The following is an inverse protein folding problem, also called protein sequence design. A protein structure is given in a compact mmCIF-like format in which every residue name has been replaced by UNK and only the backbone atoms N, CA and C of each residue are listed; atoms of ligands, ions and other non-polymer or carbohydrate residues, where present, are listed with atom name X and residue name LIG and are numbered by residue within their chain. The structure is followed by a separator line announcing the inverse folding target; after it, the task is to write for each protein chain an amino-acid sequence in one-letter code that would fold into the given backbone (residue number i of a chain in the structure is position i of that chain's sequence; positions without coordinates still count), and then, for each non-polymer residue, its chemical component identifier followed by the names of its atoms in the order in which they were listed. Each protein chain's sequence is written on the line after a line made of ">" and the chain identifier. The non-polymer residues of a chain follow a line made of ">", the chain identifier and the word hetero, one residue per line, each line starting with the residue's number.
data_IF_145008728123
#
_entry.id   IF_145008728123
#
_cell.length_a   1.000
_cell.length_b   1.000
_cell.length_c   1.000
_cell.angle_alpha   90.00
_cell.angle_beta   90.00
_cell.angle_gamma   90.00
#
_symmetry.space_group_name_H-M   'P 1'
#
loop_
_entity.id
_entity.type
_entity.pdbx_description
1 polymer ?
#
# COMPACT_ATOMS: atom_id res chain seq x y z
N UNK A 1 6.05 14.63 -46.89
CA UNK A 1 6.88 13.42 -45.87
C UNK A 1 6.41 13.68 -44.84
N UNK A 2 5.87 12.65 -44.49
CA UNK A 2 5.37 12.53 -42.84
C UNK A 2 6.63 12.67 -42.14
N UNK A 3 6.28 13.29 -41.22
CA UNK A 3 6.78 13.52 -40.35
C UNK A 3 7.07 12.53 -39.28
N UNK A 4 7.40 11.01 -39.41
CA UNK A 4 7.65 10.29 -38.57
C UNK A 4 7.40 10.85 -37.26
N UNK A 5 6.83 10.35 -36.07
CA UNK A 5 6.50 10.87 -34.74
C UNK A 5 7.53 9.98 -34.14
N UNK A 6 8.51 10.56 -33.55
CA UNK A 6 10.13 10.30 -32.26
C UNK A 6 9.16 9.82 -31.49
N UNK A 7 9.01 8.45 -31.15
CA UNK A 7 9.06 8.23 -30.11
C UNK A 7 9.92 8.07 -29.07
N UNK A 8 9.89 9.56 -28.17
CA UNK A 8 11.07 8.84 -27.37
C UNK A 8 10.44 8.23 -26.29
N UNK A 9 11.90 7.22 -26.03
CA UNK A 9 11.05 6.29 -24.83
C UNK A 9 10.49 6.81 -23.35
N UNK A 10 10.31 6.05 -22.71
CA UNK A 10 9.11 7.05 -21.45
C UNK A 10 10.19 7.15 -20.04
N UNK A 11 11.02 8.68 -20.68
CA UNK A 11 11.22 9.20 -19.73
C UNK A 11 12.01 8.40 -18.33
N UNK A 12 12.86 8.56 -17.55
CA UNK A 12 12.10 7.85 -16.04
C UNK A 12 12.09 9.18 -15.53
N UNK A 13 10.87 9.50 -14.90
CA UNK A 13 10.75 11.18 -14.13
C UNK A 13 12.26 11.51 -13.31
N UNK A 14 12.66 12.87 -13.33
CA UNK A 14 13.51 13.68 -12.30
C UNK A 14 14.25 12.70 -11.15
N UNK A 15 13.07 11.70 -10.26
CA UNK A 15 13.37 11.20 -9.07
C UNK A 15 13.93 10.19 -9.28
N UNK A 16 13.80 8.89 -10.63
CA UNK A 16 14.15 8.15 -11.30
C UNK A 16 15.79 8.41 -11.67
N UNK A 17 16.31 9.08 -11.68
CA UNK A 17 17.10 9.56 -12.71
C UNK A 17 18.74 8.87 -12.22
N UNK A 18 18.66 8.28 -10.95
CA UNK A 18 19.77 7.46 -10.62
C UNK A 18 19.29 6.29 -9.63
N UNK A 19 18.02 5.60 -10.47
CA UNK A 19 17.30 4.03 -9.59
C UNK A 19 17.31 3.52 -10.89
N UNK A 20 16.71 1.99 -10.33
CA UNK A 20 16.11 1.18 -11.08
C UNK A 20 15.39 1.64 -12.05
N UNK A 21 15.48 0.92 -13.40
CA UNK A 21 13.80 1.29 -14.36
C UNK A 21 12.95 0.26 -14.01
N UNK A 22 11.82 0.65 -14.09
CA UNK A 22 10.61 -0.14 -13.78
C UNK A 22 10.77 -1.49 -14.54
N UNK A 23 10.19 -3.07 -14.29
CA UNK A 23 9.72 -4.11 -15.05
C UNK A 23 8.23 -4.05 -15.10
N UNK A 24 7.57 -3.78 -14.33
CA UNK A 24 6.30 -3.48 -14.18
C UNK A 24 5.95 -2.27 -14.07
N UNK A 25 4.05 -2.02 -14.29
CA UNK A 25 3.98 -0.83 -14.16
C UNK A 25 1.88 -1.25 -13.77
N UNK A 26 1.79 -0.95 -12.81
CA UNK A 26 -0.09 -1.27 -11.93
C UNK A 26 -0.35 0.19 -12.02
N UNK A 27 -1.87 0.14 -12.17
CA UNK A 27 -3.08 1.14 -11.82
C UNK A 27 -3.07 0.80 -10.36
N UNK A 28 -3.47 1.65 -9.45
CA UNK A 28 -4.35 1.73 -8.38
C UNK A 28 -4.36 3.01 -8.07
N UNK A 29 -5.48 2.63 -7.04
CA UNK A 29 -6.23 4.01 -5.66
C UNK A 29 -5.49 4.06 -4.38
N UNK A 30 -5.28 5.51 -4.61
CA UNK A 30 -4.34 6.00 -3.55
C UNK A 30 -5.10 5.59 -2.11
N UNK A 31 -4.83 5.42 -1.42
CA UNK A 31 -5.81 4.71 0.53
C UNK A 31 -5.40 5.37 1.48
N UNK A 32 -4.51 6.58 0.92
CA UNK A 32 -3.92 7.96 2.46
C UNK A 32 -5.23 8.64 2.81
N UNK A 33 -6.24 8.82 1.50
CA UNK A 33 -7.20 9.86 2.20
C UNK A 33 -8.45 9.85 1.60
N UNK A 34 -9.50 10.05 1.55
CA UNK A 34 -11.00 9.58 1.14
C UNK A 34 -11.31 10.02 -0.70
N UNK A 35 -10.23 10.56 -1.04
CA UNK A 35 -10.54 11.20 -2.32
C UNK A 35 -10.47 10.00 -3.35
N UNK A 36 -9.45 9.11 -3.13
CA UNK A 36 -9.74 8.09 -4.42
C UNK A 36 -8.70 8.62 -5.34
N UNK A 37 -7.82 9.37 -5.47
CA UNK A 37 -6.61 9.72 -6.49
C UNK A 37 -6.22 8.76 -7.26
N UNK A 38 -6.16 8.26 -8.67
CA UNK A 38 -6.33 7.03 -9.51
C UNK A 38 -4.36 7.41 -9.32
N UNK A 39 -3.54 6.44 -9.24
CA UNK A 39 -2.31 6.36 -9.33
C UNK A 39 -1.61 5.21 -10.00
N UNK A 40 0.10 5.56 -10.92
CA UNK A 40 0.67 4.32 -11.78
C UNK A 40 1.42 3.74 -10.54
N UNK A 41 1.76 2.88 -9.60
CA UNK A 41 2.42 2.82 -9.49
C UNK A 41 3.93 1.97 -10.26
N UNK A 42 5.49 2.31 -10.16
CA UNK A 42 6.50 1.82 -11.29
C UNK A 42 6.47 0.58 -9.67
N UNK A 43 6.71 -0.92 -10.17
CA UNK A 43 7.35 -1.64 -9.74
C UNK A 43 8.60 -2.22 -10.42
N UNK A 44 9.71 -2.82 -9.46
CA UNK A 44 10.58 -3.87 -9.86
C UNK A 44 10.87 -5.16 -9.19
N UNK A 45 10.91 -5.81 -9.57
CA UNK A 45 10.85 -7.54 -8.62
C UNK A 45 9.81 -7.51 -7.53
N UNK A 46 8.75 -6.99 -8.35
CA UNK A 46 7.31 -6.83 -6.96
C UNK A 46 8.25 -5.94 -5.79
N UNK A 47 8.77 -4.92 -5.79
CA UNK A 47 9.16 -3.88 -5.10
C UNK A 47 8.36 -2.53 -5.37
N UNK A 48 7.64 -2.00 -5.11
CA UNK A 48 7.48 -0.98 -5.23
C UNK A 48 8.81 0.43 -4.94
N UNK A 49 9.05 1.20 -5.99
CA UNK A 49 10.02 2.36 -6.66
C UNK A 49 9.66 3.21 -6.95
N UNK A 50 8.40 3.61 -7.07
CA UNK A 50 7.39 4.94 -6.52
C UNK A 50 5.82 4.66 -7.42
N UNK A 51 5.52 5.47 -7.16
CA UNK A 51 3.60 6.55 -7.51
C UNK A 51 3.64 7.71 -8.28
N UNK A 52 3.13 7.50 -9.11
CA UNK A 52 2.98 8.95 -9.83
C UNK A 52 1.72 8.53 -10.39
N UNK A 53 0.83 10.13 -10.04
CA UNK A 53 -0.35 10.70 -10.74
C UNK A 53 -0.74 9.47 -11.95
N UNK A 54 -2.02 9.09 -12.48
CA UNK A 54 -2.66 8.36 -13.76
C UNK A 54 -2.63 9.97 -14.10
N UNK A 55 -2.52 10.04 -15.52
CA UNK A 55 -3.21 11.09 -16.48
C UNK A 55 -5.04 10.86 -16.78
N UNK A 56 -5.07 9.48 -16.46
CA UNK A 56 -6.52 9.12 -16.69
C UNK A 56 -7.50 9.58 -15.91
N UNK A 57 -6.80 9.40 -14.52
CA UNK A 57 -7.40 10.06 -13.11
C UNK A 57 -8.91 10.62 -13.36
N UNK A 58 -9.84 10.23 -13.11
CA UNK A 58 -11.30 10.85 -13.07
C UNK A 58 -11.53 11.96 -11.99
N UNK A 59 -10.42 11.67 -10.80
CA UNK A 59 -11.16 12.45 -9.46
C UNK A 59 -9.49 13.27 -9.56
N UNK A 60 -8.68 13.09 -10.03
CA UNK A 60 -7.41 13.66 -9.71
C UNK A 60 -6.24 14.47 -11.05
N UNK A 61 -7.08 13.83 -12.54
CA UNK A 61 -6.66 14.85 -13.73
C UNK A 61 -4.72 14.64 -13.86
N UNK A 62 -4.66 13.61 -13.77
CA UNK A 62 -3.17 13.60 -13.60
C UNK A 62 -2.44 14.51 -12.23
N UNK A 63 -2.94 14.67 -11.57
CA UNK A 63 -2.42 15.42 -10.18
C UNK A 63 -2.26 14.08 -8.57
N UNK A 64 -1.29 14.45 -7.99
CA UNK A 64 -1.11 13.77 -6.47
C UNK A 64 -0.71 14.63 -5.90
N UNK A 65 -1.36 14.65 -4.43
CA UNK A 65 -0.38 15.45 -3.12
C UNK A 65 0.53 14.83 -2.98
N UNK A 66 1.64 15.83 -2.25
CA UNK A 66 2.74 15.02 -1.54
C UNK A 66 2.94 13.75 -0.78
N UNK A 67 1.47 12.86 -0.49
CA UNK A 67 1.41 11.62 0.35
C UNK A 67 1.38 10.79 -1.00
N UNK A 68 0.12 10.63 -1.55
CA UNK A 68 -0.07 9.99 -2.91
C UNK A 68 1.52 9.50 -3.67
N UNK A 69 2.19 10.61 -3.96
CA UNK A 69 3.37 10.69 -4.65
C UNK A 69 4.43 10.00 -4.04
N UNK A 70 4.68 10.28 -2.61
CA UNK A 70 5.89 10.00 -2.43
C UNK A 70 6.53 9.29 -1.09
N UNK A 71 4.98 9.44 -0.38
CA UNK A 71 4.52 8.42 1.01
C UNK A 71 4.61 6.82 0.86
N UNK A 72 4.04 6.44 -0.44
CA UNK A 72 3.43 4.82 -0.61
C UNK A 72 4.45 4.25 -0.24
N UNK A 73 6.00 4.41 -0.67
CA UNK A 73 6.87 3.57 -0.51
C UNK A 73 7.36 3.33 0.67
N UNK A 74 7.50 4.30 1.24
CA UNK A 74 8.09 4.48 2.44
C UNK A 74 7.49 3.75 3.58
N UNK A 75 5.63 4.02 3.34
CA UNK A 75 4.23 3.72 4.41
C UNK A 75 5.33 1.77 4.10
N UNK A 76 4.86 1.37 2.41
CA UNK A 76 4.97 -0.43 2.94
C UNK A 76 6.05 -1.14 2.78
N UNK A 77 7.47 -0.19 2.53
CA UNK A 77 8.58 -0.94 3.25
C UNK A 77 9.10 -0.26 4.27
N UNK A 78 8.26 0.24 5.21
CA UNK A 78 8.43 0.59 6.70
C UNK A 78 9.82 -0.26 7.85
N UNK A 79 10.15 0.09 7.87
CA UNK A 79 11.48 -0.93 9.16
C UNK A 79 10.41 -1.06 10.12
N UNK A 80 9.49 -0.73 10.17
CA UNK A 80 8.71 -0.68 11.73
C UNK A 80 7.25 -1.51 11.06
N UNK A 81 7.20 -1.94 9.97
CA UNK A 81 6.03 -2.51 9.39
C UNK A 81 6.22 -4.29 10.33
N UNK A 82 4.87 -4.16 11.26
CA UNK A 82 4.86 -5.53 11.55
C UNK A 82 4.11 -6.90 10.99
N UNK A 83 5.15 -7.77 10.46
CA UNK A 83 4.94 -8.92 9.61
C UNK A 83 4.93 -10.29 10.04
N UNK A 84 4.59 -10.18 11.62
CA UNK A 84 4.15 -11.00 12.32
C UNK A 84 3.57 -11.18 13.59
N UNK A 85 2.35 -12.09 13.65
CA UNK A 85 1.29 -11.77 14.74
C UNK A 85 1.90 -11.63 15.75
N UNK A 86 1.69 -10.49 16.68
CA UNK A 86 2.04 -10.70 18.14
C UNK A 86 1.00 -10.77 19.54
N UNK A 87 1.35 -11.76 20.12
CA UNK A 87 0.08 -12.14 21.05
C UNK A 87 0.76 -11.75 22.71
N UNK A 88 0.25 -11.23 23.73
CA UNK A 88 0.48 -10.87 24.91
C UNK A 88 0.43 -12.00 25.76
N UNK A 89 1.77 -11.71 26.66
CA UNK A 89 2.11 -12.88 27.22
C UNK A 89 2.99 -11.94 28.52
N UNK A 90 2.62 -12.35 29.34
CA UNK A 90 3.17 -11.75 31.06
C UNK A 90 3.19 -10.23 30.69
N UNK A 91 1.84 -9.72 29.83
CA UNK A 91 1.89 -8.11 29.50
C UNK A 91 2.65 -7.68 28.77
N UNK A 92 3.85 -8.28 28.00
CA UNK A 92 4.70 -8.29 26.72
C UNK A 92 3.92 -8.73 25.59
N UNK A 93 4.63 -8.42 23.94
CA UNK A 93 4.13 -8.72 22.95
C UNK A 93 5.43 -9.09 22.49
N UNK A 94 4.90 -10.80 22.30
CA UNK A 94 5.83 -11.81 21.80
C UNK A 94 5.44 -11.98 20.85
N UNK A 95 6.08 -12.49 19.57
CA UNK A 95 5.79 -12.96 18.13
C UNK A 95 5.52 -14.63 18.07
N UNK A 96 3.87 -14.73 17.39
CA UNK A 96 3.88 -15.94 17.33
C UNK A 96 3.38 -16.61 15.85
N UNK A 97 3.00 -17.94 15.61
CA UNK A 97 2.54 -18.26 14.75
C UNK A 97 1.21 -17.39 14.22
N UNK A 98 0.45 -18.24 13.06
CA UNK A 98 -0.43 -17.80 12.57
C UNK A 98 -1.39 -18.34 13.28
N UNK A 99 -1.22 -20.23 13.63
CA UNK A 99 -2.34 -20.83 13.48
C UNK A 99 -2.48 -20.72 15.31
N UNK A 100 -0.98 -20.57 16.22
CA UNK A 100 -1.19 -19.95 17.45
C UNK A 100 -1.95 -18.45 18.02
N UNK A 101 -1.73 -17.59 16.94
CA UNK A 101 -2.16 -16.37 17.32
C UNK A 101 -4.16 -16.76 16.92
N UNK A 102 -4.68 -16.90 16.01
CA UNK A 102 -6.00 -17.26 15.60
C UNK A 102 -6.40 -18.47 16.53
N UNK A 103 -6.09 -19.19 17.38
CA UNK A 103 -6.75 -20.32 18.40
C UNK A 103 -6.66 -19.47 19.32
N UNK A 104 -5.96 -18.37 19.82
CA UNK A 104 -5.67 -17.62 21.27
C UNK A 104 -6.64 -16.52 21.62
N UNK A 105 -7.18 -16.50 20.27
CA UNK A 105 -8.21 -15.00 19.94
C UNK A 105 -9.63 -15.63 20.00
N UNK A 106 -9.38 -16.86 19.30
CA UNK A 106 -10.54 -17.90 18.96
C UNK A 106 -11.36 -18.33 20.07
N UNK A 107 -10.06 -19.19 21.16
CA UNK A 107 -10.71 -19.55 22.40
C UNK A 107 -11.01 -18.85 23.19
N UNK A 108 -10.71 -17.32 23.43
CA UNK A 108 -10.94 -16.22 24.19
C UNK A 108 -12.36 -15.80 24.09
N UNK A 109 -12.63 -15.57 22.53
CA UNK A 109 -14.31 -14.86 21.90
C UNK A 109 -15.01 -16.08 22.00
N UNK A 110 -15.00 -17.39 22.02
CA UNK A 110 -15.76 -18.36 22.71
C UNK A 110 -16.28 -17.91 24.02
N UNK A 111 -15.58 -17.00 25.09
CA UNK A 111 -16.23 -17.31 26.64
C UNK A 111 -17.19 -16.19 26.25
N UNK A 112 -17.33 -14.96 25.22
CA UNK A 112 -18.70 -13.94 25.60
C UNK A 112 -19.72 -14.72 23.80
N UNK A 113 -20.67 -13.90 24.27
CA UNK A 113 -21.99 -14.00 23.50
C UNK A 113 -22.48 -12.46 23.39
N UNK A 114 -23.35 -12.48 22.18
CA UNK A 114 -24.13 -11.74 22.25
C UNK A 114 -23.67 -10.11 22.40
N UNK A 115 -24.10 -9.51 23.01
CA UNK A 115 -24.06 -8.09 22.95
C UNK A 115 -22.06 -7.58 23.72
N UNK A 116 -21.81 -8.62 24.17
CA UNK A 116 -20.30 -8.29 24.80
C UNK A 116 -19.56 -8.82 23.50
N UNK A 117 -19.65 -8.49 22.53
CA UNK A 117 -18.68 -8.58 21.33
C UNK A 117 -18.75 -7.18 20.71
N UNK A 118 -17.57 -6.66 20.42
CA UNK A 118 -17.97 -5.03 19.31
C UNK A 118 -16.94 -5.52 18.35
N UNK A 119 -17.00 -4.90 17.29
CA UNK A 119 -16.17 -4.82 15.68
C UNK A 119 -15.58 -3.34 15.66
N UNK A 120 -14.69 -3.14 15.12
CA UNK A 120 -14.33 -1.66 14.75
C UNK A 120 -13.20 -1.76 13.97
N UNK A 121 -13.94 -1.32 13.10
CA UNK A 121 -12.90 -1.60 10.99
C UNK A 121 -12.51 -0.22 10.80
N UNK A 122 -11.29 -0.28 9.94
CA UNK A 122 -10.15 1.17 9.57
C UNK A 122 -11.34 1.16 8.28
N UNK A 123 -11.78 2.31 7.98
CA UNK A 123 -12.05 3.29 6.66
C UNK A 123 -10.88 2.32 5.56
N UNK A 124 -9.72 2.07 5.92
CA UNK A 124 -8.74 1.57 5.03
C UNK A 124 -8.59 0.38 4.95
N UNK A 125 -9.75 -0.28 5.35
CA UNK A 125 -9.75 -2.13 5.01
C UNK A 125 -9.55 -2.26 4.03
N UNK A 126 -10.45 -2.17 2.67
CA UNK A 126 -10.35 -1.98 1.32
C UNK A 126 -10.14 -1.12 0.50
N UNK A 127 -9.44 -0.59 0.82
CA UNK A 127 -8.78 0.16 -0.32
C UNK A 127 -7.28 -0.53 -0.63
#
# INVERSE_FOLDING_TARGET
>A
KEVGQVQFPPQPERGIRYGDLPDERAKTICPLCSMGCELKIDLKRQKILGSKPSDEGAVNEGQACVKGRFLIKDVVHSPRRILKPLVRVNKELEEASWEEALDFVAQRLKKFKGKKIALIASPQVSC
#
